data_IF_561747383399
#
_entry.id   IF_561747383399
#
_cell.length_a   1.000
_cell.length_b   1.000
_cell.length_c   1.000
_cell.angle_alpha   90.00
_cell.angle_beta   90.00
_cell.angle_gamma   90.00
#
_symmetry.space_group_name_H-M   'P 1'
#
loop_
_entity.id
_entity.type
_entity.pdbx_description
1 polymer ?
#
# COMPACT_ATOMS: atom_id res chain seq x y z
N UNK A 1 0.20 9.13 -18.98
CA UNK A 1 -0.34 7.97 -18.79
C UNK A 1 -1.48 7.98 -17.46
N UNK A 2 -2.89 7.07 -18.15
CA UNK A 2 -4.07 7.20 -17.20
C UNK A 2 -3.48 6.37 -15.54
N UNK A 3 -3.41 7.25 -14.58
CA UNK A 3 -3.38 5.89 -12.90
C UNK A 3 -4.11 5.22 -12.86
N UNK A 4 -5.49 5.78 -13.17
CA UNK A 4 -7.09 4.93 -13.15
C UNK A 4 -6.57 3.64 -13.55
N UNK A 5 -6.52 3.95 -14.81
CA UNK A 5 -6.85 3.18 -16.10
C UNK A 5 -5.44 1.71 -15.81
N UNK A 6 -4.15 1.96 -15.48
CA UNK A 6 -3.15 1.45 -14.85
C UNK A 6 -3.17 0.20 -13.93
N UNK A 7 -3.85 1.10 -12.60
CA UNK A 7 -4.57 0.44 -11.27
C UNK A 7 -5.52 -0.56 -11.57
N UNK A 8 -6.60 -0.29 -12.77
CA UNK A 8 -7.54 -1.56 -12.98
C UNK A 8 -7.42 -2.13 -13.41
N UNK A 9 -6.25 -2.20 -14.51
CA UNK A 9 -6.16 -3.24 -15.92
C UNK A 9 -4.81 -3.38 -16.33
N UNK A 10 -3.59 -2.88 -15.47
CA UNK A 10 -2.21 -3.01 -16.12
C UNK A 10 -1.52 -3.99 -14.86
N UNK A 11 -1.61 -3.08 -13.78
CA UNK A 11 -1.11 -3.56 -12.35
C UNK A 11 -1.15 -4.83 -11.60
N UNK A 12 -2.33 -5.66 -12.20
CA UNK A 12 -2.39 -7.01 -12.01
C UNK A 12 -1.74 -8.10 -12.54
N UNK A 13 -2.13 -7.63 -14.00
CA UNK A 13 -1.33 -8.60 -15.13
C UNK A 13 0.39 -8.09 -15.00
N UNK A 14 1.02 -7.13 -14.28
CA UNK A 14 2.75 -7.32 -14.33
C UNK A 14 2.51 -8.08 -13.18
N UNK A 15 1.89 -8.09 -12.05
CA UNK A 15 2.72 -8.43 -11.08
C UNK A 15 2.07 -9.92 -10.66
N UNK A 16 1.29 -10.37 -11.70
CA UNK A 16 0.76 -11.74 -12.23
C UNK A 16 2.41 -12.23 -13.33
N UNK A 17 2.96 -11.74 -14.00
CA UNK A 17 4.05 -12.22 -14.44
C UNK A 17 5.58 -12.01 -13.56
N UNK A 18 5.17 -11.58 -12.29
CA UNK A 18 6.76 -12.30 -11.41
C UNK A 18 6.87 -13.67 -11.07
N UNK A 19 7.85 -13.81 -11.12
CA UNK A 19 8.53 -15.22 -11.06
C UNK A 19 8.42 -15.08 -8.78
N UNK A 20 7.54 -16.13 -8.59
CA UNK A 20 7.27 -16.26 -7.02
C UNK A 20 8.83 -16.31 -6.10
N UNK A 21 10.00 -16.91 -6.51
CA UNK A 21 11.09 -17.11 -6.13
C UNK A 21 12.01 -15.25 -6.10
N UNK A 22 11.17 -14.57 -7.22
CA UNK A 22 12.38 -13.07 -7.02
C UNK A 22 12.77 -12.85 -5.85
N UNK A 23 13.68 -12.63 -5.69
CA UNK A 23 14.27 -12.14 -4.39
C UNK A 23 13.96 -10.49 -4.42
N UNK A 24 13.33 -9.75 -3.31
CA UNK A 24 13.91 -8.58 -3.11
C UNK A 24 14.69 -7.68 -3.11
N UNK A 25 14.27 -6.64 -3.92
CA UNK A 25 15.54 -5.38 -4.14
C UNK A 25 16.03 -5.06 -2.75
N UNK A 26 14.83 -4.19 -2.16
CA UNK A 26 15.36 -3.68 -0.95
C UNK A 26 14.11 -4.60 -0.05
N UNK A 27 14.13 -4.17 1.00
CA UNK A 27 13.32 -4.87 2.23
C UNK A 27 13.24 -6.22 2.41
N UNK A 28 12.64 -6.83 3.28
CA UNK A 28 12.16 -8.47 3.82
C UNK A 28 11.41 -9.50 3.18
N UNK A 29 10.33 -8.58 2.45
CA UNK A 29 8.80 -9.16 2.29
C UNK A 29 9.59 -10.41 0.85
N UNK A 30 9.30 -11.24 0.50
CA UNK A 30 8.65 -11.72 -1.01
C UNK A 30 7.89 -11.62 -1.55
N UNK A 31 7.76 -11.93 -2.94
CA UNK A 31 7.04 -11.25 -3.87
C UNK A 31 4.92 -11.34 -3.31
N UNK A 32 4.55 -12.87 -2.67
CA UNK A 32 3.31 -12.89 -1.85
C UNK A 32 3.17 -11.63 -0.97
N UNK A 33 4.07 -11.73 -0.15
CA UNK A 33 3.98 -10.78 0.92
C UNK A 33 4.26 -9.40 0.77
N UNK A 34 5.04 -9.12 -0.62
CA UNK A 34 4.44 -7.73 -0.89
C UNK A 34 3.23 -7.65 -1.37
N UNK A 35 2.86 -8.76 -2.20
CA UNK A 35 1.29 -7.89 -2.93
C UNK A 35 0.50 -7.59 -1.55
N UNK A 36 0.40 -9.02 -0.96
CA UNK A 36 -0.36 -8.72 0.40
C UNK A 36 -0.47 -7.17 1.29
N UNK A 37 1.50 -6.86 1.58
CA UNK A 37 1.38 -5.85 1.94
C UNK A 37 0.60 -4.46 1.21
N UNK A 38 0.26 -4.42 -0.55
CA UNK A 38 0.13 -3.34 -1.33
C UNK A 38 -1.66 -3.11 -0.82
N UNK A 39 -2.42 -4.83 -0.27
CA UNK A 39 -3.07 -4.79 -0.25
C UNK A 39 -3.91 -4.13 0.91
N UNK A 40 -3.05 -4.50 2.02
CA UNK A 40 -3.48 -3.96 2.98
C UNK A 40 -3.23 -2.54 2.89
N UNK A 41 -2.55 -1.82 2.19
CA UNK A 41 -2.60 -0.27 1.74
C UNK A 41 -3.43 0.16 1.33
N UNK A 42 -4.50 -0.43 0.04
CA UNK A 42 -5.88 0.21 -0.47
C UNK A 42 -6.68 -0.07 0.85
N UNK A 43 -6.83 -1.07 1.48
CA UNK A 43 -7.87 -1.28 2.35
C UNK A 43 -7.62 -0.16 3.61
N UNK A 44 -6.55 0.01 4.02
CA UNK A 44 -6.25 1.13 4.98
C UNK A 44 -6.40 2.46 4.06
N UNK A 45 -6.38 2.46 2.78
CA UNK A 45 -6.62 4.00 2.04
C UNK A 45 -8.25 4.18 1.50
N UNK A 46 -9.04 2.77 1.36
CA UNK A 46 -10.26 2.86 1.51
C UNK A 46 -10.82 3.03 2.99
N UNK A 47 -10.58 3.10 4.04
CA UNK A 47 -10.76 3.53 5.29
C UNK A 47 -11.48 2.15 6.22
N UNK A 48 -11.06 0.91 6.12
CA UNK A 48 -11.34 -0.19 6.24
C UNK A 48 -10.49 -0.68 7.82
N UNK A 49 -9.66 0.15 7.91
CA UNK A 49 -8.60 0.16 9.07
C UNK A 49 -8.91 1.08 10.12
N UNK A 50 -9.15 0.32 11.34
CA UNK A 50 -9.15 1.86 12.41
C UNK A 50 -7.80 2.38 12.78
N UNK A 51 -7.26 3.20 11.81
CA UNK A 51 -6.14 4.14 11.71
C UNK A 51 -6.28 5.25 12.86
N UNK A 52 -5.17 5.16 14.10
CA UNK A 52 -5.22 6.17 14.52
C UNK A 52 -3.75 6.89 14.27
N UNK A 53 -4.03 8.18 14.43
CA UNK A 53 -2.68 8.78 14.18
C UNK A 53 -1.43 8.87 14.85
N UNK A 54 -0.36 8.44 15.10
CA UNK A 54 0.93 8.29 15.15
C UNK A 54 1.73 9.03 15.64
N UNK A 55 1.64 10.12 15.05
CA UNK A 55 2.61 11.63 14.65
C UNK A 55 1.99 12.78 15.65
N UNK A 56 2.70 13.68 16.12
CA UNK A 56 2.18 14.70 16.71
C UNK A 56 2.36 15.73 15.13
N UNK A 57 1.37 17.23 15.82
CA UNK A 57 1.50 17.80 14.20
C UNK A 57 2.57 18.05 14.19
N UNK A 58 3.32 18.39 14.53
CA UNK A 58 5.15 18.85 14.46
C UNK A 58 5.55 17.78 12.66
N UNK A 59 5.62 16.14 13.20
CA UNK A 59 5.80 15.12 12.60
C UNK A 59 5.31 14.96 11.45
N UNK A 60 3.57 15.23 11.63
CA UNK A 60 2.98 15.19 10.25
C UNK A 60 3.20 15.78 9.36
N UNK A 61 3.59 17.26 9.43
CA UNK A 61 3.22 18.63 9.00
C UNK A 61 5.22 17.83 7.82
N UNK A 62 6.29 17.37 8.86
CA UNK A 62 7.42 17.04 8.02
C UNK A 62 6.80 16.23 6.91
N UNK A 63 6.07 14.69 7.48
CA UNK A 63 5.86 14.33 7.21
C UNK A 63 5.11 14.15 5.59
N UNK A 64 4.31 14.78 5.66
CA UNK A 64 3.46 15.51 4.53
C UNK A 64 4.34 16.69 3.56
N UNK A 65 5.41 17.47 3.96
CA UNK A 65 6.28 17.82 2.93
C UNK A 65 7.46 17.32 2.44
N UNK A 66 7.64 15.71 3.17
CA UNK A 66 8.51 15.08 2.70
C UNK A 66 7.91 14.11 1.41
N UNK A 67 6.30 14.05 1.29
CA UNK A 67 5.69 13.50 0.63
C UNK A 67 5.50 14.11 -0.52
N UNK A 68 5.21 15.34 -0.23
CA UNK A 68 4.57 16.62 -1.29
C UNK A 68 6.39 16.92 -2.37
N UNK A 69 7.13 16.36 -1.90
CA UNK A 69 8.65 16.59 -2.36
C UNK A 69 9.42 15.55 -3.35
N UNK A 70 9.92 16.33 -4.28
CA UNK A 70 10.63 15.32 -5.21
C UNK A 70 11.70 14.15 -5.04
N UNK A 71 12.20 14.48 -3.04
CA UNK A 71 13.46 13.61 -2.82
C UNK A 71 13.02 12.35 -2.57
N UNK A 72 14.17 11.42 -3.43
CA UNK A 72 13.98 9.92 -3.04
C UNK A 72 13.54 9.41 -1.85
N UNK A 73 12.72 8.42 -1.97
CA UNK A 73 12.33 7.80 -0.53
C UNK A 73 14.14 6.87 -0.46
N UNK A 74 14.55 7.18 0.81
CA UNK A 74 15.61 5.71 1.09
C UNK A 74 15.46 4.69 1.17
N UNK A 75 16.52 3.78 0.63
CA UNK A 75 15.92 2.43 0.53
C UNK A 75 15.91 1.82 1.79
N UNK A 76 15.43 0.66 2.52
CA UNK A 76 15.48 0.33 3.70
C UNK A 76 15.06 1.30 4.82
N UNK A 77 13.98 2.15 4.84
CA UNK A 77 13.75 3.24 5.76
C UNK A 77 12.80 2.41 6.49
N UNK A 78 13.04 2.45 7.71
CA UNK A 78 12.29 1.46 8.80
C UNK A 78 11.25 2.30 9.22
N UNK A 79 10.15 1.02 9.58
CA UNK A 79 8.93 1.57 10.09
C UNK A 79 8.95 1.15 11.66
N UNK A 80 8.71 2.28 12.63
CA UNK A 80 8.83 2.18 13.73
C UNK A 80 7.64 1.85 14.63
N UNK A 81 6.66 1.42 13.23
CA UNK A 81 5.23 0.91 13.92
C UNK A 81 5.48 -0.65 13.62
N UNK A 82 6.06 -1.28 12.55
CA UNK A 82 6.11 -2.25 12.36
C UNK A 82 7.67 -2.97 12.69
N UNK A 83 7.05 -4.69 12.49
CA UNK A 83 8.49 -5.38 13.25
C UNK A 83 9.53 -5.59 12.25
N UNK A 84 10.38 -5.91 12.48
CA UNK A 84 11.70 -5.81 11.67
C UNK A 84 11.83 -7.19 10.80
N UNK A 85 10.98 -8.07 11.32
CA UNK A 85 10.87 -9.19 10.81
C UNK A 85 9.17 -9.15 10.08
N UNK A 86 9.02 -9.54 8.72
CA UNK A 86 7.38 -9.54 8.15
C UNK A 86 6.45 -10.21 8.41
N UNK A 87 5.31 -10.80 8.57
CA UNK A 87 4.55 -11.10 8.66
C UNK A 87 4.49 -12.30 7.91
N UNK A 88 4.26 -13.66 8.42
CA UNK A 88 3.63 -14.63 7.17
C UNK A 88 3.15 -14.37 6.27
N UNK A 89 2.88 -14.99 5.03
CA UNK A 89 2.17 -15.02 4.03
C UNK A 89 1.05 -15.08 4.65
N UNK A 90 -0.67 -14.42 4.34
CA UNK A 90 -1.30 -14.89 4.65
C UNK A 90 -2.44 -15.59 3.90
N UNK A 91 -2.28 -15.89 2.70
CA UNK A 91 -2.82 -16.80 1.80
C UNK A 91 -2.10 -18.10 1.39
N UNK A 92 -2.35 -18.47 1.13
CA UNK A 92 -1.72 -19.76 0.67
C UNK A 92 -1.46 -19.98 -0.62
N UNK A 93 -1.46 -19.08 -1.73
CA UNK A 93 -0.64 -18.84 -3.05
C UNK A 93 -0.34 -17.17 -3.21
N UNK A 94 0.44 -16.95 -4.16
CA UNK A 94 0.09 -15.76 -4.92
C UNK A 94 -0.77 -15.42 -5.82
N UNK A 95 -1.51 -16.09 -6.19
CA UNK A 95 -2.88 -16.09 -6.80
C UNK A 95 -3.79 -15.40 -6.19
N UNK A 96 -4.35 -16.27 -4.86
CA UNK A 96 -5.00 -15.32 -4.09
C UNK A 96 -5.18 -14.33 -3.86
N UNK A 97 -3.92 -14.09 -3.25
CA UNK A 97 -3.25 -12.86 -2.80
C UNK A 97 -3.32 -11.47 -4.17
N UNK A 98 -3.52 -11.69 -5.34
CA UNK A 98 -3.41 -11.41 -6.83
C UNK A 98 -5.28 -10.87 -6.43
N UNK A 99 -6.16 -11.95 -6.21
CA UNK A 99 -7.26 -11.74 -5.72
C UNK A 99 -7.89 -10.86 -5.31
N UNK A 100 -7.14 -11.01 -4.08
CA UNK A 100 -8.07 -9.84 -2.83
C UNK A 100 -7.30 -8.58 -3.07
N UNK A 101 -5.71 -8.57 -4.00
CA UNK A 101 -5.79 -7.16 -4.22
C UNK A 101 -6.81 -6.17 -5.18
N UNK A 102 -6.91 -7.19 -6.37
CA UNK A 102 -7.98 -6.48 -7.00
C UNK A 102 -9.51 -6.68 -6.80
N UNK A 103 -9.89 -7.04 -5.43
CA UNK A 103 -10.83 -6.51 -4.90
C UNK A 103 -10.57 -5.53 -4.28
N UNK A 104 -9.79 -5.24 -3.35
CA UNK A 104 -9.44 -4.02 -3.13
C UNK A 104 -9.06 -2.50 -3.72
N UNK A 105 -8.40 -2.94 -4.47
CA UNK A 105 -8.77 -1.34 -5.48
C UNK A 105 -9.58 -1.37 -6.18
N UNK A 106 -10.43 -2.18 -5.83
CA UNK A 106 -11.92 -2.25 -6.77
C UNK A 106 -12.67 -1.52 -5.84
N UNK A 107 -12.77 -2.07 -4.60
CA UNK A 107 -13.67 -0.92 -3.61
C UNK A 107 -12.66 0.50 -3.50
N UNK A 108 -11.48 0.39 -3.20
CA UNK A 108 -11.06 1.99 -3.48
C UNK A 108 -11.16 2.64 -4.24
N UNK A 109 -11.55 2.43 -5.40
CA UNK A 109 -12.16 3.32 -7.02
C UNK A 109 -13.56 3.74 -6.13
N UNK A 110 -14.43 2.64 -6.09
CA UNK A 110 -15.91 2.64 -5.82
C UNK A 110 -16.24 3.62 -4.70
N UNK A 111 -15.43 3.74 -3.54
CA UNK A 111 -15.41 4.79 -2.69
C UNK A 111 -15.19 6.20 -3.14
N UNK A 112 -13.97 6.20 -3.91
CA UNK A 112 -14.24 7.76 -3.99
C UNK A 112 -14.65 8.25 -5.69
N UNK A 113 -15.09 7.42 -6.41
CA UNK A 113 -15.86 7.56 -7.35
C UNK A 113 -17.50 8.11 -6.73
N UNK A 114 -17.77 6.97 -5.81
CA UNK A 114 -18.61 7.53 -4.84
C UNK A 114 -19.22 9.34 -4.25
N UNK A 115 -17.95 9.77 -3.67
CA UNK A 115 -17.65 10.49 -2.71
C UNK A 115 -16.41 10.95 -3.47
N UNK A 116 -16.53 12.06 -3.86
CA UNK A 116 -15.19 12.87 -4.32
C UNK A 116 -14.52 13.87 -3.14
N UNK A 117 -15.40 13.99 -2.25
CA UNK A 117 -15.17 15.00 -1.11
C UNK A 117 -14.49 13.50 0.05
N UNK A 118 -14.48 12.63 -0.18
CA UNK A 118 -13.87 12.06 1.05
C UNK A 118 -12.63 11.86 1.27
N UNK A 119 -12.36 12.51 2.43
CA UNK A 119 -11.05 12.39 2.84
C UNK A 119 -10.60 11.10 4.03
N UNK A 120 -9.80 10.47 4.04
CA UNK A 120 -9.32 9.45 5.01
C UNK A 120 -8.20 9.70 5.40
N UNK A 121 -8.09 9.64 7.10
CA UNK A 121 -6.84 9.65 7.15
C UNK A 121 -5.63 8.44 7.55
N UNK A 122 -4.73 9.11 6.87
CA UNK A 122 -3.29 8.06 7.08
C UNK A 122 -2.73 8.80 8.00
N UNK A 123 -2.45 7.13 9.20
CA UNK A 123 -1.62 7.29 10.44
C UNK A 123 -0.56 8.02 10.56
N UNK A 124 0.36 7.81 9.38
CA UNK A 124 1.55 8.38 9.20
C UNK A 124 1.55 9.86 8.65
N UNK A 125 0.99 9.88 7.63
CA UNK A 125 0.79 11.59 6.58
C UNK A 125 -0.17 12.33 7.00
N UNK A 126 -1.62 11.85 8.05
CA UNK A 126 -2.60 12.97 8.43
C UNK A 126 -3.39 13.80 7.43
N UNK A 127 -3.51 12.89 5.74
CA UNK A 127 -3.85 13.45 5.08
C UNK A 127 -5.31 13.45 4.79
#
# INVERSE_FOLDING_TARGET
>A
MDKLQFLKSEYIQLLNQLDENTPPLFGKMNVQQMIEHVTYSFRQAAGELDNKTLHDETTTQKMYQFLMSDKPFKENTPNPLMPDIPAPAEHACTKDSLIELNIAINHFVEKFQNNSELRIINPFLEI
#
